data_IF_797356253749
#
_entry.id   IF_797356253749
#
_cell.length_a   1.000
_cell.length_b   1.000
_cell.length_c   1.000
_cell.angle_alpha   90.00
_cell.angle_beta   90.00
_cell.angle_gamma   90.00
#
_symmetry.space_group_name_H-M   'P 1'
#
loop_
_entity.id
_entity.type
_entity.pdbx_description
1 polymer ?
#
# COMPACT_ATOMS: atom_id res chain seq x y z
N UNK A 1 -1.94 3.44 -5.82
CA UNK A 1 -0.80 3.68 -5.85
C UNK A 1 -0.52 4.27 -4.47
N UNK A 2 0.37 4.04 -4.05
CA UNK A 2 0.97 4.50 -2.67
C UNK A 2 1.77 5.91 -3.09
N UNK A 3 1.09 7.06 -2.26
CA UNK A 3 1.55 8.18 -1.59
C UNK A 3 1.80 9.19 -0.87
N UNK A 4 2.50 10.27 -0.75
CA UNK A 4 2.66 10.96 0.68
C UNK A 4 3.95 10.04 1.47
N UNK A 5 4.76 10.92 1.48
CA UNK A 5 6.13 10.60 3.12
C UNK A 5 5.77 9.42 3.56
N UNK A 6 4.63 10.00 4.17
CA UNK A 6 4.58 8.85 5.36
C UNK A 6 4.54 6.98 5.01
N UNK A 7 3.78 7.52 4.27
CA UNK A 7 3.60 6.14 3.33
C UNK A 7 4.49 5.24 2.63
N UNK A 8 5.02 6.09 2.06
CA UNK A 8 6.73 5.75 2.03
C UNK A 8 7.91 4.83 2.82
N UNK A 9 7.98 5.94 3.76
CA UNK A 9 8.60 5.10 4.57
C UNK A 9 7.92 4.31 5.66
N UNK A 10 6.59 3.73 5.92
CA UNK A 10 5.95 2.91 6.20
C UNK A 10 6.08 1.36 5.57
N UNK A 11 6.10 1.76 4.38
CA UNK A 11 5.64 0.64 3.70
C UNK A 11 7.12 0.32 3.33
N UNK A 12 8.00 1.38 2.99
CA UNK A 12 9.70 0.69 2.92
C UNK A 12 10.07 0.41 3.94
N UNK A 13 10.02 0.45 5.24
CA UNK A 13 10.64 -0.61 6.82
C UNK A 13 9.60 -2.16 6.20
N UNK A 14 8.28 -1.56 6.01
CA UNK A 14 7.38 -3.41 6.06
C UNK A 14 7.68 -3.86 4.82
N UNK A 15 8.73 -3.90 3.66
CA UNK A 15 9.27 -4.29 2.87
C UNK A 15 10.78 -4.69 2.82
N UNK A 16 11.28 -3.65 3.94
CA UNK A 16 12.63 -3.77 3.70
C UNK A 16 12.95 -3.43 2.04
N UNK A 17 12.47 -2.01 2.10
CA UNK A 17 12.97 -0.90 0.83
C UNK A 17 13.54 0.54 1.42
N UNK A 18 14.07 0.70 0.36
CA UNK A 18 14.20 2.21 0.68
C UNK A 18 13.91 2.77 -0.12
N UNK A 19 12.04 3.25 0.05
CA UNK A 19 11.73 3.43 -0.90
C UNK A 19 11.59 4.97 -0.99
N UNK A 20 12.08 5.83 0.34
CA UNK A 20 11.85 7.29 0.31
C UNK A 20 13.11 7.83 -0.58
N UNK A 21 14.48 6.88 -0.43
CA UNK A 21 15.18 7.63 -1.45
C UNK A 21 15.23 7.26 -2.82
N UNK A 22 14.59 5.76 -3.45
CA UNK A 22 14.36 5.05 -3.90
C UNK A 22 12.91 5.04 -4.31
N UNK A 23 11.79 5.73 -4.80
CA UNK A 23 10.37 5.42 -4.97
C UNK A 23 10.62 4.83 -5.97
N UNK A 24 11.66 4.95 -7.14
CA UNK A 24 10.86 4.19 -8.39
C UNK A 24 11.43 2.74 -8.46
N UNK A 25 11.76 2.12 -7.07
CA UNK A 25 11.38 0.78 -6.72
C UNK A 25 10.12 0.23 -7.01
N UNK A 26 8.88 1.36 -6.71
CA UNK A 26 7.33 0.73 -6.76
C UNK A 26 7.10 0.69 -8.08
N UNK A 27 7.88 1.19 -9.05
CA UNK A 27 7.65 0.44 -10.38
C UNK A 27 7.72 -1.22 -11.06
N UNK A 28 9.17 -1.26 -9.95
CA UNK A 28 9.27 -2.62 -10.28
C UNK A 28 8.17 -3.90 -10.13
N UNK A 29 7.87 -5.10 -10.56
CA UNK A 29 6.27 -5.28 -10.22
C UNK A 29 6.27 -6.11 -9.42
N UNK A 30 7.57 -7.26 -8.35
CA UNK A 30 7.21 -7.43 -7.21
C UNK A 30 7.37 -6.77 -6.34
N UNK A 31 7.18 -5.08 -6.16
CA UNK A 31 7.09 -4.48 -5.09
C UNK A 31 5.82 -3.64 -4.94
N UNK A 32 5.90 -3.60 -6.39
CA UNK A 32 4.71 -2.85 -6.73
C UNK A 32 2.76 -3.76 -5.95
N UNK A 33 3.29 -4.83 -6.21
CA UNK A 33 2.79 -5.78 -5.91
C UNK A 33 2.44 -5.98 -3.90
N UNK A 34 3.78 -6.40 -3.99
CA UNK A 34 3.62 -6.16 -2.61
C UNK A 34 3.44 -5.17 -1.94
N UNK A 35 3.89 -3.51 -2.12
CA UNK A 35 2.76 -2.45 -1.06
C UNK A 35 1.67 -2.47 -1.76
N UNK A 36 1.08 -2.63 -2.61
CA UNK A 36 -0.26 -2.64 -3.05
C UNK A 36 -1.20 -3.69 -1.53
N UNK A 37 -0.45 -5.06 -1.59
CA UNK A 37 -0.98 -5.65 -0.60
C UNK A 37 -0.61 -5.49 1.11
N UNK A 38 0.84 -4.75 1.25
CA UNK A 38 0.71 -4.09 2.40
C UNK A 38 -0.58 -2.98 2.50
N UNK A 39 -0.67 -2.15 1.67
CA UNK A 39 -1.71 -1.09 1.75
C UNK A 39 -3.24 -1.67 2.28
N UNK A 40 -3.28 -2.69 1.47
CA UNK A 40 -4.50 -3.58 1.96
C UNK A 40 -4.59 -4.05 3.19
N UNK A 41 -3.58 -4.58 3.93
CA UNK A 41 -3.97 -5.42 4.78
C UNK A 41 -3.38 -3.85 6.08
N UNK A 42 -3.18 -3.35 5.89
CA UNK A 42 -2.86 -1.66 6.73
C UNK A 42 -4.04 -1.41 7.19
N UNK A 43 -4.25 -0.97 6.06
CA UNK A 43 -5.55 -0.49 6.00
C UNK A 43 -7.00 -0.99 5.91
N UNK A 44 -6.78 -2.57 6.61
CA UNK A 44 -8.05 -3.39 7.36
C UNK A 44 -8.88 -3.66 6.21
N UNK A 45 -8.41 -3.89 5.23
CA UNK A 45 -9.18 -4.52 4.36
C UNK A 45 -10.33 -5.59 4.22
N UNK A 46 -9.17 -6.38 4.93
CA UNK A 46 -9.48 -8.08 5.27
C UNK A 46 -10.46 -8.28 6.62
N UNK A 47 -10.73 -6.81 6.76
CA UNK A 47 -12.18 -7.28 8.28
C UNK A 47 -13.26 -6.90 7.17
N UNK A 48 -13.33 -6.76 5.75
CA UNK A 48 -14.40 -6.39 5.28
C UNK A 48 -15.00 -7.32 3.89
N UNK A 49 -13.98 -8.51 4.01
CA UNK A 49 -14.04 -9.24 2.99
C UNK A 49 -15.35 -9.27 2.45
N UNK A 50 -15.82 -9.50 1.22
CA UNK A 50 -16.74 -9.25 0.49
C UNK A 50 -17.50 -8.19 -0.05
N UNK A 51 -17.53 -6.98 1.09
CA UNK A 51 -17.49 -6.00 1.25
C UNK A 51 -17.01 -4.88 0.02
N UNK A 52 -16.85 -4.85 -0.62
CA UNK A 52 -17.18 -3.79 -2.21
C UNK A 52 -16.95 -2.88 -2.25
N UNK A 53 -18.04 -2.05 -1.90
CA UNK A 53 -18.28 -0.69 -1.24
C UNK A 53 -17.15 -0.62 -0.04
N UNK A 54 -17.36 -0.99 1.07
CA UNK A 54 -16.68 -0.47 1.66
C UNK A 54 -14.92 -0.43 1.50
N UNK A 55 -14.36 -1.75 1.22
CA UNK A 55 -13.19 -1.82 0.59
C UNK A 55 -12.61 -0.60 -0.33
N UNK A 56 -13.71 -0.02 -1.18
CA UNK A 56 -13.01 0.78 -2.56
C UNK A 56 -13.37 2.06 -1.74
N UNK A 57 -14.21 2.39 -0.61
CA UNK A 57 -13.95 3.79 0.29
C UNK A 57 -13.03 3.47 0.88
N UNK A 58 -12.28 2.96 1.64
CA UNK A 58 -10.84 2.39 2.40
C UNK A 58 -9.82 2.91 1.29
N UNK A 59 -10.14 2.66 0.54
CA UNK A 59 -8.44 2.60 -0.59
C UNK A 59 -8.86 4.22 -1.21
N UNK A 60 -9.99 4.45 -1.35
CA UNK A 60 -9.96 5.36 -2.43
C UNK A 60 -9.93 6.77 -1.63
N UNK A 61 -10.55 6.51 -0.29
CA UNK A 61 -11.04 7.60 0.29
C UNK A 61 -12.32 8.29 0.90
N UNK A 62 -13.51 7.72 -0.15
CA UNK A 62 -14.86 8.33 0.11
C UNK A 62 -14.93 9.71 -0.94
#
# INVERSE_FOLDING_TARGET
RITGLENYTRCGVALKLDLVANPGQLELERHAARSAAWLFVTKGCLKYSGDLVRVTQIINGG
#
